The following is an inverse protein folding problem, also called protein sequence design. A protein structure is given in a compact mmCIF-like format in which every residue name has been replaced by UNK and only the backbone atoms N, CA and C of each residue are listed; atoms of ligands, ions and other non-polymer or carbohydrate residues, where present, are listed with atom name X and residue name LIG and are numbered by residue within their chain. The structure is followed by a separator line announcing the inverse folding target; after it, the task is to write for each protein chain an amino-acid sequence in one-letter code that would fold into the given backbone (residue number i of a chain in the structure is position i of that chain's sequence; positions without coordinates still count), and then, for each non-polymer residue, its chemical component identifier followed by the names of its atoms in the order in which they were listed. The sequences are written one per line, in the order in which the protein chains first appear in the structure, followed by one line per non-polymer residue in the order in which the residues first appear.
data_IF_284024346503
#
_entry.id   IF_284024346503
#
_cell.length_a   1.000
_cell.length_b   1.000
_cell.length_c   1.000
_cell.angle_alpha   90.00
_cell.angle_beta   90.00
_cell.angle_gamma   90.00
#
_symmetry.space_group_name_H-M   'P 1'
#
loop_
_entity.id
_entity.type
_entity.pdbx_description
1 polymer ?
#
# COMPACT_ATOMS: atom_id res chain seq x y z
N UNK A 1 24.20 5.08 -9.89
CA UNK A 1 25.41 5.04 -9.21
C UNK A 1 24.60 6.17 -7.73
N UNK A 2 24.72 7.30 -8.36
CA UNK A 2 24.21 8.84 -7.37
C UNK A 2 22.97 8.68 -6.54
N UNK A 3 21.89 8.35 -7.45
CA UNK A 3 20.43 7.77 -7.09
C UNK A 3 20.69 6.47 -6.28
N UNK A 4 20.78 5.74 -6.20
CA UNK A 4 21.27 4.61 -5.31
C UNK A 4 21.85 4.99 -4.08
N UNK A 5 22.83 5.84 -3.95
CA UNK A 5 23.54 5.97 -2.71
C UNK A 5 22.86 6.87 -2.03
N UNK A 6 22.22 8.16 -2.61
CA UNK A 6 20.86 8.93 -1.75
C UNK A 6 20.05 8.24 -1.07
N UNK A 7 19.47 7.45 -2.14
CA UNK A 7 17.71 6.72 -1.45
C UNK A 7 18.61 5.57 -0.19
N UNK A 8 19.33 4.64 -0.10
CA UNK A 8 20.09 4.33 0.79
C UNK A 8 20.51 5.09 2.08
N UNK A 9 21.12 6.29 1.86
CA UNK A 9 21.42 7.28 2.56
C UNK A 9 20.18 7.89 3.64
N UNK A 10 18.83 8.01 2.60
CA UNK A 10 18.19 8.36 3.41
C UNK A 10 16.98 7.40 3.94
N UNK A 11 17.13 6.49 3.46
CA UNK A 11 16.67 5.19 4.30
C UNK A 11 17.13 4.87 5.05
N UNK A 12 18.44 5.01 5.84
CA UNK A 12 19.49 4.57 6.60
C UNK A 12 19.24 6.18 7.73
N UNK A 13 19.14 7.52 7.10
CA UNK A 13 19.04 8.64 8.17
C UNK A 13 17.48 8.37 8.83
N UNK A 14 16.38 7.75 7.94
CA UNK A 14 15.13 7.84 8.50
C UNK A 14 15.00 6.31 9.59
N UNK A 15 15.81 5.36 9.58
CA UNK A 15 16.04 4.26 10.70
C UNK A 15 16.35 5.27 12.02
N UNK A 16 17.77 5.67 12.07
CA UNK A 16 18.87 6.08 12.79
C UNK A 16 18.24 7.31 13.37
N UNK A 17 17.54 7.92 13.12
CA UNK A 17 16.63 9.57 13.54
C UNK A 17 15.69 9.02 14.23
N UNK A 18 14.98 7.89 13.52
CA UNK A 18 13.51 7.45 14.27
C UNK A 18 13.78 6.74 15.50
N UNK A 19 14.84 6.09 14.85
CA UNK A 19 14.99 5.24 16.34
C UNK A 19 15.99 6.14 17.90
N UNK A 20 16.68 7.86 17.39
CA UNK A 20 17.27 8.20 17.93
C UNK A 20 16.51 9.14 18.79
N UNK A 21 15.23 9.61 17.87
CA UNK A 21 13.62 10.22 18.68
C UNK A 21 12.86 9.74 19.52
N UNK A 22 12.54 8.36 19.22
CA UNK A 22 12.25 7.55 19.64
C UNK A 22 12.78 6.62 20.77
N UNK A 23 14.33 6.87 21.01
CA UNK A 23 14.76 5.71 21.71
C UNK A 23 14.95 6.49 23.19
N UNK A 24 16.54 5.86 24.16
CA UNK A 24 16.66 5.72 25.21
C UNK A 24 17.24 7.37 25.04
N UNK A 25 18.30 7.73 24.33
CA UNK A 25 18.84 8.63 24.04
C UNK A 25 18.40 9.98 23.69
N UNK A 26 17.00 9.74 22.53
CA UNK A 26 16.50 10.96 22.18
C UNK A 26 16.20 12.34 23.24
N UNK A 27 15.70 13.73 22.78
CA UNK A 27 15.88 14.65 22.44
C UNK A 27 15.59 14.90 23.97
N UNK A 28 14.44 14.12 24.87
CA UNK A 28 13.94 14.12 26.11
C UNK A 28 14.91 13.29 27.16
N UNK A 29 15.63 12.25 26.69
CA UNK A 29 16.41 11.42 27.27
C UNK A 29 17.57 11.53 27.66
N UNK A 30 18.06 12.53 26.76
CA UNK A 30 19.44 13.62 27.80
C UNK A 30 18.71 14.70 28.34
N UNK A 31 18.06 14.91 29.27
CA UNK A 31 17.69 15.97 29.91
C UNK A 31 16.50 15.43 31.01
N UNK A 32 16.79 14.17 30.72
CA UNK A 32 15.69 13.54 32.11
C UNK A 32 15.87 12.00 31.81
N UNK A 33 15.94 10.92 33.57
CA UNK A 33 15.96 9.43 33.48
C UNK A 33 15.07 8.99 32.19
N UNK A 34 15.32 8.02 31.59
CA UNK A 34 14.37 7.24 30.92
C UNK A 34 13.46 6.79 31.08
N UNK A 35 13.40 6.49 32.40
CA UNK A 35 12.19 6.03 33.47
C UNK A 35 11.29 6.94 33.53
N UNK A 36 11.63 8.02 33.58
CA UNK A 36 10.89 9.47 33.62
C UNK A 36 9.54 9.64 33.54
N UNK A 37 8.38 9.31 34.01
CA UNK A 37 7.10 9.53 33.67
C UNK A 37 6.67 10.22 32.14
N UNK A 38 7.02 11.25 32.23
CA UNK A 38 6.84 12.55 31.37
C UNK A 38 7.37 11.73 29.88
N UNK A 39 8.84 11.21 30.56
CA UNK A 39 9.96 11.32 28.99
C UNK A 39 8.77 9.52 28.31
N UNK A 40 8.85 8.55 29.12
CA UNK A 40 7.73 7.30 28.87
C UNK A 40 6.28 7.84 27.88
N UNK A 41 5.38 8.99 28.68
CA UNK A 41 4.52 9.66 27.79
C UNK A 41 4.71 10.14 26.56
N UNK A 42 5.52 11.12 26.99
CA UNK A 42 5.95 11.54 25.38
C UNK A 42 6.71 10.93 24.20
N UNK A 43 7.45 9.40 24.50
CA UNK A 43 7.77 8.68 23.40
C UNK A 43 5.96 7.70 23.01
N UNK A 44 5.01 7.51 24.04
CA UNK A 44 4.02 6.63 23.61
C UNK A 44 3.05 7.75 22.52
N UNK A 45 3.00 8.98 22.73
CA UNK A 45 2.03 10.31 22.75
C UNK A 45 2.80 10.11 20.39
N UNK A 46 3.79 10.46 20.68
CA UNK A 46 5.03 10.38 19.34
C UNK A 46 4.51 9.17 18.61
N UNK A 47 5.19 7.96 19.31
CA UNK A 47 4.84 7.04 18.84
C UNK A 47 3.67 6.51 18.21
N UNK A 48 2.37 7.06 18.47
CA UNK A 48 0.78 7.41 18.29
C UNK A 48 1.03 7.80 16.60
N UNK A 49 1.31 9.23 17.02
CA UNK A 49 1.15 10.27 15.96
C UNK A 49 2.38 9.63 14.80
N UNK A 50 3.13 9.22 14.74
CA UNK A 50 4.06 8.61 13.77
C UNK A 50 3.38 7.69 12.84
N UNK A 51 2.78 6.33 13.78
CA UNK A 51 2.26 5.12 13.52
C UNK A 51 0.31 5.83 12.60
N UNK A 52 0.11 6.74 13.37
CA UNK A 52 -1.29 7.11 12.43
C UNK A 52 -1.21 8.02 11.24
N UNK A 53 0.06 8.54 11.09
CA UNK A 53 0.36 8.91 9.70
C UNK A 53 1.30 8.33 8.79
N UNK A 54 1.12 6.84 9.17
CA UNK A 54 2.11 6.05 8.35
C UNK A 54 0.66 4.93 7.57
N UNK A 55 -0.56 4.85 8.31
CA UNK A 55 -1.38 3.93 7.77
C UNK A 55 -2.29 5.07 7.01
N UNK A 56 -2.99 4.90 5.82
CA UNK A 56 -3.99 5.06 4.81
C UNK A 56 -4.71 4.14 5.03
N UNK A 57 -5.66 3.49 5.69
CA UNK A 57 -6.40 2.33 5.14
C UNK A 57 -7.91 3.40 5.00
N UNK A 58 -8.34 3.84 6.00
CA UNK A 58 -9.67 4.80 6.32
C UNK A 58 -9.50 6.10 4.99
N UNK A 59 -8.32 6.51 4.70
CA UNK A 59 -8.53 7.65 4.04
C UNK A 59 -8.38 7.05 2.11
N UNK A 60 -7.76 6.07 1.47
CA UNK A 60 -7.96 5.54 0.75
C UNK A 60 -9.36 4.97 0.73
N UNK A 61 -10.01 4.12 1.60
CA UNK A 61 -11.67 3.84 1.44
C UNK A 61 -12.30 4.83 1.16
N UNK A 62 -12.45 6.27 1.56
CA UNK A 62 -12.86 7.30 0.92
C UNK A 62 -12.40 8.19 -0.16
N UNK A 63 -11.24 8.02 -0.71
CA UNK A 63 -11.06 8.15 -1.78
C UNK A 63 -11.85 7.62 -2.94
N UNK A 64 -12.14 5.87 -2.46
CA UNK A 64 -12.40 5.20 -3.80
C UNK A 64 -13.99 5.37 -3.93
N UNK A 65 -14.40 5.74 -2.39
CA UNK A 65 -16.16 5.82 -2.28
C UNK A 65 -16.67 6.98 -3.16
N UNK A 66 -15.24 8.24 -2.86
CA UNK A 66 -15.21 9.40 -3.54
C UNK A 66 -15.51 9.42 -5.39
N UNK A 67 -14.57 8.29 -5.32
CA UNK A 67 -14.48 7.68 -7.30
C UNK A 67 -16.12 7.27 -7.92
N UNK A 68 -16.75 6.35 -7.16
CA UNK A 68 -18.19 6.08 -7.15
C UNK A 68 -18.92 6.92 -7.47
N UNK A 69 -18.84 7.85 -6.54
CA UNK A 69 -20.07 9.24 -6.14
C UNK A 69 -19.67 9.84 -7.15
N UNK A 70 -18.38 10.46 -7.69
CA UNK A 70 -17.97 11.10 -8.89
C UNK A 70 -18.75 10.67 -9.99
N UNK A 71 -18.32 9.40 -10.09
CA UNK A 71 -18.97 8.97 -11.40
C UNK A 71 -20.37 8.98 -12.05
N UNK A 72 -21.09 9.01 -10.70
CA UNK A 72 -22.42 8.78 -10.51
C UNK A 72 -22.78 10.07 -11.17
N UNK A 73 -22.42 11.17 -11.14
CA UNK A 73 -22.98 12.49 -11.47
C UNK A 73 -22.33 12.48 -12.61
N UNK A 74 -20.39 12.53 -13.06
CA UNK A 74 -20.64 12.40 -14.36
C UNK A 74 -19.29 11.70 -14.82
N UNK A 75 -18.85 11.12 -15.77
CA UNK A 75 -18.02 10.21 -16.47
C UNK A 75 -16.32 11.69 -15.94
N UNK A 76 -17.13 12.85 -16.63
CA UNK A 76 -15.61 14.32 -16.21
C UNK A 76 -15.23 14.25 -14.34
N UNK A 77 -16.31 14.18 -13.17
CA UNK A 77 -15.80 14.02 -12.39
C UNK A 77 -15.54 12.64 -11.74
N UNK A 78 -15.70 11.52 -12.29
CA UNK A 78 -14.75 10.32 -12.08
C UNK A 78 -13.54 10.10 -12.35
N UNK A 79 -12.72 11.22 -13.83
CA UNK A 79 -12.02 11.04 -14.40
C UNK A 79 -10.70 11.74 -13.66
N UNK A 80 -11.37 12.98 -13.10
CA UNK A 80 -11.02 14.27 -11.76
C UNK A 80 -10.70 13.24 -10.65
N UNK A 81 -11.32 12.41 -10.09
CA UNK A 81 -11.44 11.87 -8.82
C UNK A 81 -10.94 10.46 -8.62
N UNK A 82 -10.67 9.95 -9.64
CA UNK A 82 -9.57 9.34 -9.92
C UNK A 82 -8.16 9.33 -10.23
N UNK A 83 -7.98 10.15 -10.82
CA UNK A 83 -6.69 10.80 -11.33
C UNK A 83 -5.84 11.48 -9.49
N UNK A 84 -6.32 11.59 -8.98
CA UNK A 84 -5.71 11.68 -7.25
C UNK A 84 -5.20 10.49 -6.80
N UNK A 85 -5.53 9.54 -7.32
CA UNK A 85 -5.32 8.16 -6.66
C UNK A 85 -4.49 6.87 -7.24
N UNK A 86 -4.73 7.75 -8.59
CA UNK A 86 -3.46 6.11 -9.78
C UNK A 86 -2.69 7.44 -10.38
N UNK A 87 -1.50 6.27 -10.89
CA UNK A 87 -0.38 7.54 -11.36
C UNK A 87 -0.41 7.32 -12.80
N UNK A 88 -1.76 6.36 -13.64
CA UNK A 88 -2.04 6.87 -15.03
C UNK A 88 -2.63 7.97 -15.14
N UNK A 89 -2.70 7.76 -16.98
CA UNK A 89 -3.62 8.79 -17.71
C UNK A 89 -4.84 8.43 -17.30
N UNK A 90 -5.94 9.34 -16.83
CA UNK A 90 -7.50 9.46 -16.76
C UNK A 90 -8.26 9.63 -17.80
N UNK A 91 -7.63 10.93 -18.58
CA UNK A 91 -8.27 11.62 -19.33
C UNK A 91 -9.10 10.63 -20.69
N UNK A 92 -9.10 9.81 -20.77
CA UNK A 92 -9.64 8.43 -21.98
C UNK A 92 -9.93 7.94 -20.91
N UNK A 93 -10.09 7.74 -20.31
CA UNK A 93 -10.62 6.27 -19.05
C UNK A 93 -12.30 6.03 -19.61
N UNK A 94 -12.92 5.14 -20.02
CA UNK A 94 -14.29 5.02 -19.47
C UNK A 94 -14.87 4.87 -18.27
N UNK A 95 -15.77 4.60 -18.07
CA UNK A 95 -16.58 4.57 -16.46
C UNK A 95 -16.21 3.49 -15.86
N UNK A 96 -15.85 2.51 -16.58
CA UNK A 96 -15.50 0.99 -15.94
C UNK A 96 -14.25 0.91 -15.58
N UNK A 97 -13.20 1.49 -16.37
CA UNK A 97 -11.93 1.56 -16.01
C UNK A 97 -11.71 2.13 -15.43
N UNK A 98 -12.51 3.50 -14.66
CA UNK A 98 -12.18 4.34 -13.73
C UNK A 98 -12.90 3.35 -12.62
N UNK A 99 -13.82 2.28 -12.85
CA UNK A 99 -14.16 1.60 -11.48
C UNK A 99 -12.95 0.69 -10.95
N UNK A 100 -12.26 -0.19 -12.37
CA UNK A 100 -11.59 -0.94 -12.05
C UNK A 100 -10.31 -0.51 -11.66
N UNK A 101 -9.52 1.22 -11.77
CA UNK A 101 -8.22 1.66 -11.81
C UNK A 101 -8.79 2.15 -10.09
N UNK A 102 -9.95 2.35 -9.51
CA UNK A 102 -10.18 2.21 -8.03
C UNK A 102 -10.16 1.53 -7.49
N UNK A 103 -10.33 0.27 -7.70
CA UNK A 103 -10.49 -0.90 -7.11
C UNK A 103 -9.06 -1.65 -7.26
N UNK A 104 -8.46 -1.75 -7.91
CA UNK A 104 -6.67 -1.91 -8.28
C UNK A 104 -6.33 -1.54 -7.31
N UNK A 105 -6.47 -0.29 -7.39
CA UNK A 105 -5.32 0.77 -6.44
C UNK A 105 -6.17 0.80 -4.62
N UNK A 106 -6.91 0.16 -4.39
CA UNK A 106 -7.63 -0.30 -2.78
C UNK A 106 -6.99 -1.11 -2.54
N UNK A 107 -6.63 -2.23 -3.57
CA UNK A 107 -5.89 -3.49 -3.38
C UNK A 107 -4.64 -3.43 -2.97
N UNK A 108 -3.92 -2.40 -3.39
CA UNK A 108 -2.36 -2.56 -3.68
C UNK A 108 -2.33 -1.30 -2.65
N UNK A 109 -3.05 -0.63 -2.13
CA UNK A 109 -2.66 0.27 -1.40
C UNK A 109 -3.12 -0.10 -0.06
N UNK A 110 -3.94 -1.38 0.49
CA UNK A 110 -4.19 -2.19 1.11
C UNK A 110 -3.05 -2.73 1.81
N UNK A 111 -1.65 -3.09 0.69
CA UNK A 111 -0.40 -3.84 1.19
C UNK A 111 0.37 -3.04 1.39
N UNK A 112 0.35 -2.06 0.84
CA UNK A 112 1.62 -0.98 0.81
C UNK A 112 1.27 0.53 1.83
N UNK A 113 -0.25 0.61 2.34
CA UNK A 113 -0.84 1.85 3.23
C UNK A 113 -0.83 1.29 4.61
N UNK A 114 -1.22 -0.13 4.87
CA UNK A 114 -1.61 -0.73 5.85
C UNK A 114 -0.83 -1.89 6.28
N UNK A 115 -0.79 -2.87 5.43
CA UNK A 115 -0.09 -4.47 5.84
C UNK A 115 1.42 -4.18 5.91
N UNK A 116 1.36 -3.51 5.34
CA UNK A 116 3.34 -3.47 4.86
C UNK A 116 3.53 -2.72 5.80
N UNK A 117 3.29 -1.26 6.57
CA UNK A 117 3.90 -0.54 7.44
C UNK A 117 3.23 -1.27 9.01
N UNK A 118 2.56 -2.19 9.01
CA UNK A 118 2.29 -3.11 10.74
C UNK A 118 3.03 -4.04 10.44
N UNK A 119 3.18 -4.78 9.62
CA UNK A 119 4.62 -5.83 8.98
C UNK A 119 6.02 -5.40 9.43
N UNK A 120 6.27 -4.64 9.25
CA UNK A 120 7.62 -3.65 9.45
C UNK A 120 7.51 -2.95 11.01
N UNK A 121 6.56 -2.46 11.43
CA UNK A 121 6.42 -2.42 12.79
C UNK A 121 6.16 -2.95 13.54
N UNK A 122 5.73 -4.60 13.44
CA UNK A 122 6.37 -5.74 14.33
C UNK A 122 7.47 -6.53 14.68
N UNK A 123 8.24 -5.99 13.25
CA UNK A 123 9.80 -6.41 13.60
C UNK A 123 10.91 -5.69 13.93
N UNK A 124 10.33 -4.69 13.54
CA UNK A 124 11.31 -3.15 13.75
C UNK A 124 10.52 -2.08 14.81
N UNK A 125 9.19 -1.97 14.90
CA UNK A 125 8.98 -0.97 15.74
C UNK A 125 8.38 0.30 15.09
N UNK A 126 8.53 1.57 16.00
CA UNK A 126 8.29 2.51 14.88
C UNK A 126 9.46 2.94 13.78
N UNK A 127 10.54 2.76 14.17
CA UNK A 127 11.58 2.98 12.90
C UNK A 127 11.52 2.33 11.67
N UNK A 128 11.39 1.06 12.01
CA UNK A 128 10.72 0.26 11.20
C UNK A 128 9.73 0.49 9.71
N UNK A 129 8.46 1.26 10.65
CA UNK A 129 7.49 1.34 10.02
C UNK A 129 7.73 2.72 9.47
N UNK A 130 8.57 3.84 10.08
CA UNK A 130 8.51 4.98 9.05
C UNK A 130 9.89 4.56 7.83
N UNK A 131 11.02 4.01 7.83
CA UNK A 131 11.51 3.48 7.32
C UNK A 131 11.25 2.83 5.62
N UNK A 132 10.15 1.72 6.46
CA UNK A 132 9.15 1.44 4.73
C UNK A 132 8.83 2.59 4.46
N UNK A 133 7.72 3.11 4.73
CA UNK A 133 7.02 4.25 4.56
C UNK A 133 8.13 5.07 3.91
N UNK A 134 9.74 5.43 4.02
CA UNK A 134 10.34 6.50 3.04
C UNK A 134 10.98 5.45 1.93
N UNK A 135 11.12 3.71 2.15
CA UNK A 135 10.90 3.21 0.80
C UNK A 135 9.98 3.29 -0.33
N UNK A 136 9.12 3.34 0.15
CA UNK A 136 7.89 3.39 -0.30
C UNK A 136 7.71 4.46 -0.94
N UNK A 137 7.67 5.67 -0.38
CA UNK A 137 8.11 7.39 -0.81
C UNK A 137 8.69 7.71 -1.93
N UNK A 138 10.18 6.95 -2.04
CA UNK A 138 11.22 6.59 -3.19
C UNK A 138 10.95 6.33 -3.94
N UNK A 139 10.03 5.35 -3.65
CA UNK A 139 9.91 4.01 -5.57
C UNK A 139 8.74 5.15 -5.69
N UNK A 140 7.01 5.52 -5.12
CA UNK A 140 6.52 6.28 -5.87
C UNK A 140 6.89 7.53 -6.23
N UNK A 141 7.93 8.09 -6.06
CA UNK A 141 8.35 9.43 -6.10
C UNK A 141 9.38 9.34 -7.38
N UNK A 142 10.47 8.68 -7.23
CA UNK A 142 11.80 8.13 -8.50
C UNK A 142 11.79 7.27 -8.91
N UNK A 143 10.83 5.82 -8.31
CA UNK A 143 11.07 4.60 -9.31
C UNK A 143 10.28 4.27 -10.94
N UNK A 144 10.05 5.66 -11.19
CA UNK A 144 9.56 5.51 -12.68
C UNK A 144 10.66 5.04 -13.77
N UNK A 145 10.27 4.05 -14.54
CA UNK A 145 11.51 4.21 -15.97
C UNK A 145 11.54 5.09 -16.52
N UNK A 146 10.72 6.13 -16.66
CA UNK A 146 10.84 7.69 -17.53
C UNK A 146 12.89 8.02 -17.65
N UNK A 147 12.83 8.59 -18.66
CA UNK A 147 14.23 8.84 -18.92
C UNK A 147 15.33 9.28 -17.83
N UNK A 148 14.75 9.88 -17.49
CA UNK A 148 14.85 11.08 -15.99
C UNK A 148 15.02 10.10 -15.10
N UNK A 149 14.34 9.31 -14.62
CA UNK A 149 14.84 8.30 -13.14
C UNK A 149 15.27 6.91 -13.51
N UNK A 150 15.03 6.70 -14.74
CA UNK A 150 15.64 4.74 -15.17
C UNK A 150 16.25 4.45 -14.35
N UNK A 151 17.78 5.28 -14.22
CA UNK A 151 19.00 4.75 -13.68
C UNK A 151 19.35 5.20 -12.35
N UNK A 152 18.18 6.58 -12.20
CA UNK A 152 18.78 7.38 -10.50
C UNK A 152 17.74 5.87 -9.58
N UNK A 153 15.96 5.99 -9.82
CA UNK A 153 15.00 5.00 -9.07
C UNK A 153 15.15 3.75 -9.12
N UNK A 154 15.68 3.03 -9.51
CA UNK A 154 16.20 1.53 -9.84
C UNK A 154 16.29 1.17 -8.48
N UNK A 155 17.15 1.60 -7.78
CA UNK A 155 17.84 0.78 -6.33
C UNK A 155 16.77 0.96 -5.61
N UNK A 156 15.94 2.44 -5.59
CA UNK A 156 14.58 2.35 -4.53
C UNK A 156 13.57 1.56 -5.67
N UNK A 157 13.16 1.27 -6.51
CA UNK A 157 12.75 0.80 -6.85
C UNK A 157 12.47 -1.06 -6.49
N UNK A 158 13.68 -1.40 -6.84
CA UNK A 158 14.20 -2.92 -6.24
C UNK A 158 14.23 -3.53 -4.73
N UNK A 159 14.51 -2.02 -3.87
CA UNK A 159 14.52 -1.74 -2.50
C UNK A 159 13.07 -2.06 -1.95
N UNK A 160 12.24 -1.35 -2.53
CA UNK A 160 10.33 -1.23 -2.31
C UNK A 160 10.11 -2.58 -2.55
N UNK A 161 10.62 -3.30 -3.98
CA UNK A 161 10.36 -4.88 -4.43
C UNK A 161 10.71 -5.82 -3.34
N UNK A 162 11.90 -5.72 -2.22
CA UNK A 162 12.06 -6.71 -1.43
C UNK A 162 11.71 -6.64 -0.20
N UNK A 163 11.08 -4.68 0.18
CA UNK A 163 10.41 -4.30 1.36
C UNK A 163 9.08 -5.50 1.33
N UNK A 164 8.40 -5.10 0.12
CA UNK A 164 6.73 -5.35 0.15
C UNK A 164 7.01 -6.82 -0.01
N UNK A 165 7.56 -7.98 -0.54
CA UNK A 165 7.71 -8.89 -1.31
C UNK A 165 6.81 -9.89 0.34
N UNK A 166 7.39 -10.05 1.50
CA UNK A 166 6.22 -10.57 2.44
C UNK A 166 4.71 -9.93 2.76
N UNK A 167 4.93 -9.00 2.56
CA UNK A 167 4.03 -8.04 2.94
C UNK A 167 2.60 -8.66 1.87
N UNK A 168 3.00 -8.10 0.67
CA UNK A 168 2.18 -8.35 -0.12
C UNK A 168 1.40 -9.80 -0.67
N UNK A 169 1.86 -10.56 -0.17
CA UNK A 169 1.72 -12.75 0.34
C UNK A 169 0.65 -11.96 1.37
N UNK A 170 1.11 -11.96 2.50
CA UNK A 170 0.80 -11.63 3.74
C UNK A 170 -1.12 -11.42 3.74
N UNK A 171 -1.13 -9.94 2.98
CA UNK A 171 -2.30 -8.98 2.63
C UNK A 171 -3.31 -10.02 1.56
N UNK A 172 -2.80 -10.92 0.35
CA UNK A 172 -3.89 -11.69 -0.13
C UNK A 172 -4.28 -12.68 0.74
N UNK A 173 -3.55 -13.25 1.53
CA UNK A 173 -3.84 -14.31 2.62
C UNK A 173 -4.79 -13.79 3.31
N UNK A 174 -4.65 -12.58 3.99
CA UNK A 174 -5.27 -12.50 4.83
C UNK A 174 -7.23 -11.96 3.94
N UNK A 175 -6.80 -11.14 3.20
CA UNK A 175 -8.16 -10.87 2.00
C UNK A 175 -8.91 -12.15 2.07
N UNK A 176 -7.97 -13.17 1.29
CA UNK A 176 -8.81 -14.46 1.06
C UNK A 176 -9.23 -15.15 2.53
N UNK A 177 -8.70 -15.17 3.65
CA UNK A 177 -9.31 -15.49 5.37
C UNK A 177 -10.64 -14.54 5.58
N UNK A 178 -10.38 -13.53 5.67
CA UNK A 178 -12.05 -12.56 5.89
C UNK A 178 -12.97 -12.65 5.07
N UNK A 179 -12.42 -12.90 3.58
CA UNK A 179 -13.20 -13.16 2.52
C UNK A 179 -14.59 -14.81 2.73
N UNK A 180 -13.83 -15.46 3.89
CA UNK A 180 -13.91 -16.87 4.02
C UNK A 180 -13.72 -17.98 2.70
N UNK A 181 -12.84 -17.38 1.91
CA UNK A 181 -12.53 -18.23 0.41
C UNK A 181 -11.18 -18.81 0.68
N UNK A 182 -11.31 -20.12 1.08
CA UNK A 182 -9.98 -20.41 0.50
C UNK A 182 -9.14 -21.08 -0.55
N UNK A 183 -10.26 -21.55 -1.14
CA UNK A 183 -10.24 -22.22 -2.61
C UNK A 183 -9.30 -21.07 -3.68
N UNK A 184 -9.28 -19.66 -3.11
CA UNK A 184 -8.56 -18.50 -3.66
C UNK A 184 -6.96 -18.45 -3.81
N UNK A 185 -6.43 -18.97 -2.52
CA UNK A 185 -5.30 -19.66 -2.84
C UNK A 185 -4.55 -20.08 -4.01
N UNK A 186 -5.43 -20.88 -4.84
CA UNK A 186 -4.32 -21.72 -5.94
C UNK A 186 -4.46 -20.25 -7.13
N UNK A 187 -6.02 -20.13 -7.01
CA UNK A 187 -6.15 -18.73 -7.47
C UNK A 187 -4.95 -17.43 -7.91
N UNK A 188 -5.07 -16.93 -6.48
CA UNK A 188 -3.87 -16.18 -6.19
C UNK A 188 -2.03 -16.44 -6.57
N UNK A 189 -1.88 -17.70 -6.31
CA UNK A 189 -0.75 -18.39 -6.87
C UNK A 189 -0.33 -18.48 -8.60
N UNK A 190 -1.64 -18.82 -9.42
CA UNK A 190 -1.93 -18.11 -10.70
C UNK A 190 -1.57 -17.12 -10.70
N UNK A 191 -2.27 -16.08 -10.53
CA UNK A 191 -2.33 -14.42 -11.31
C UNK A 191 -1.43 -13.62 -10.66
N UNK A 192 -1.05 -14.12 -9.46
CA UNK A 192 -0.22 -13.03 -8.62
C UNK A 192 1.00 -12.42 -9.52
N UNK A 193 1.44 -13.64 -9.93
CA UNK A 193 3.10 -13.36 -10.82
C UNK A 193 2.64 -13.12 -11.50
N UNK A 194 1.88 -12.69 -12.57
CA UNK A 194 1.56 -12.32 -13.90
C UNK A 194 1.27 -10.40 -13.96
N UNK A 195 1.42 -9.93 -12.47
CA UNK A 195 1.50 -8.20 -13.11
C UNK A 195 3.18 -7.71 -13.17
N UNK A 196 3.25 -6.97 -13.50
CA UNK A 196 5.07 -6.42 -14.00
C UNK A 196 5.50 -5.67 -12.55
N UNK A 197 4.48 -5.68 -11.64
CA UNK A 197 5.51 -5.82 -10.31
C UNK A 197 5.15 -7.19 -9.59
N UNK A 198 6.40 -7.48 -8.65
CA UNK A 198 6.51 -8.90 -8.22
C UNK A 198 5.87 -8.80 -6.73
N UNK A 199 5.22 -7.98 -6.59
CA UNK A 199 4.43 -7.59 -5.40
C UNK A 199 2.16 -7.28 -5.75
N UNK A 200 2.37 -6.29 -6.00
CA UNK A 200 1.09 -5.68 -6.58
C UNK A 200 0.01 -6.88 -7.29
N UNK A 201 0.53 -7.61 -7.81
CA UNK A 201 -0.07 -8.66 -8.52
C UNK A 201 -0.74 -9.53 -7.78
N UNK A 202 -0.57 -9.97 -6.03
CA UNK A 202 -0.74 -10.64 -5.37
C UNK A 202 -2.42 -9.98 -4.32
N UNK A 203 -2.41 -8.67 -4.00
CA UNK A 203 -3.82 -8.31 -3.64
C UNK A 203 -4.63 -8.08 -4.74
N UNK A 204 -4.06 -7.15 -6.19
CA UNK A 204 -4.91 -7.05 -7.04
C UNK A 204 -5.82 -8.80 -7.32
N UNK A 205 -5.30 -9.56 -7.35
CA UNK A 205 -5.55 -11.14 -7.56
C UNK A 205 -6.47 -11.26 -6.51
N UNK A 206 -5.82 -11.72 -5.29
CA UNK A 206 -7.41 -11.83 -4.09
C UNK A 206 -8.47 -10.63 -4.43
N UNK A 207 -8.46 -9.75 -4.81
CA UNK A 207 -9.78 -8.91 -4.86
C UNK A 207 -10.40 -9.50 -6.07
N UNK A 208 -9.53 -9.46 -7.30
CA UNK A 208 -10.71 -10.29 -8.89
C UNK A 208 -11.12 -11.46 -8.16
N UNK A 209 -10.38 -12.29 -7.34
CA UNK A 209 -11.21 -13.60 -7.33
C UNK A 209 -12.15 -13.55 -6.01
N UNK A 210 -11.73 -12.40 -5.35
CA UNK A 210 -13.11 -12.25 -4.27
C UNK A 210 -14.65 -11.58 -4.90
N UNK A 211 -13.96 -10.87 -5.52
CA UNK A 211 -15.49 -10.06 -6.69
C UNK A 211 -16.04 -10.83 -8.11
N UNK A 212 -14.87 -11.92 -7.99
CA UNK A 212 -15.09 -12.56 -9.46
C UNK A 212 -15.25 -11.50 -10.53
N UNK A 213 -13.91 -11.25 -10.92
CA UNK A 213 -13.75 -10.44 -11.96
C UNK A 213 -12.86 -10.19 -12.74
N UNK A 214 -12.34 -9.56 -13.56
CA UNK A 214 -10.84 -9.09 -13.89
C UNK A 214 -10.18 -8.14 -13.78
N UNK A 215 -9.38 -7.66 -13.61
CA UNK A 215 -8.24 -6.60 -13.91
C UNK A 215 -7.19 -6.71 -14.46
N UNK A 216 -6.51 -5.40 -14.64
CA UNK A 216 -5.41 -5.35 -15.76
C UNK A 216 -5.90 -4.91 -17.16
N UNK A 217 -5.47 -5.15 -18.26
CA UNK A 217 -5.62 -4.62 -19.57
C UNK A 217 -4.63 -3.60 -19.82
N UNK A 218 -5.09 -2.96 -21.39
CA UNK A 218 -4.26 -1.88 -21.72
C UNK A 218 -4.55 -0.35 -20.83
N UNK A 219 -3.04 0.16 -20.55
CA UNK A 219 -3.37 1.56 -19.79
C UNK A 219 -2.39 2.31 -20.69
N UNK A 220 -2.76 4.13 -20.41
CA UNK A 220 -1.17 4.73 -20.90
C UNK A 220 -0.91 5.36 -19.28
N UNK A 221 0.54 5.45 -19.51
CA UNK A 221 1.23 5.79 -18.68
C UNK A 221 2.73 7.19 -19.33
N UNK A 222 2.26 8.41 -18.79
CA UNK A 222 2.93 9.23 -19.13
C UNK A 222 2.85 9.60 -20.97
N UNK A 223 1.83 9.33 -21.57
CA UNK A 223 1.61 9.43 -23.12
C UNK A 223 2.61 7.31 -23.73
N UNK A 224 3.15 6.68 -22.95
CA UNK A 224 3.10 4.94 -23.20
C UNK A 224 1.89 4.53 -23.21
N UNK A 225 1.35 3.44 -24.12
CA UNK A 225 0.89 2.78 -23.81
C UNK A 225 1.44 1.13 -23.24
N UNK A 226 1.32 0.94 -22.36
CA UNK A 226 1.60 -0.50 -21.46
C UNK A 226 0.37 -1.77 -21.66
N UNK A 227 0.69 -3.03 -22.07
CA UNK A 227 0.24 -4.34 -21.63
C UNK A 227 -0.15 -4.33 -20.35
N UNK A 228 -0.91 -4.64 -19.54
CA UNK A 228 -0.70 -5.23 -18.40
C UNK A 228 -1.75 -6.68 -18.64
N UNK A 229 -0.88 -8.06 -17.86
CA UNK A 229 -1.65 -8.85 -18.05
C UNK A 229 -3.04 -9.09 -17.74
N UNK A 230 -3.71 -9.70 -18.05
CA UNK A 230 -5.20 -9.54 -17.17
C UNK A 230 -4.80 -10.68 -15.94
N UNK A 231 -5.26 -9.95 -14.77
CA UNK A 231 -5.97 -11.01 -13.70
C UNK A 231 -7.33 -11.37 -13.26
N UNK A 232 -7.67 -12.24 -13.41
CA UNK A 232 -9.08 -12.32 -13.44
C UNK A 232 -9.47 -13.11 -14.74
N UNK A 233 -10.84 -14.31 -14.11
CA UNK A 233 -11.18 -14.90 -15.58
C UNK A 233 -12.47 -14.49 -15.84
N UNK A 234 -13.38 -13.74 -15.31
CA UNK A 234 -14.87 -13.06 -15.34
C UNK A 234 -14.92 -11.40 -16.18
N UNK A 235 -14.92 -10.99 -17.52
CA UNK A 235 -14.81 -9.83 -17.77
C UNK A 235 -15.69 -9.61 -17.46
N UNK A 236 -16.44 -9.20 -16.64
CA UNK A 236 -17.14 -8.33 -15.88
C UNK A 236 -17.79 -6.67 -16.10
N UNK A 237 -19.22 -6.23 -15.80
CA UNK A 237 -19.13 -4.24 -15.20
C UNK A 237 -18.94 -4.56 -13.41
N UNK A 238 -18.41 -3.50 -13.35
CA UNK A 238 -18.14 -3.64 -11.75
C UNK A 238 -19.70 -2.61 -11.39
N UNK A 239 -19.57 -2.36 -10.29
CA UNK A 239 -20.67 -1.76 -9.86
C UNK A 239 -20.52 -1.02 -8.23
N UNK A 240 -21.44 -0.73 -7.78
CA UNK A 240 -21.44 0.05 -6.25
C UNK A 240 -21.47 -1.17 -5.52
N UNK A 241 -21.92 -2.33 -5.68
CA UNK A 241 -21.91 -3.65 -4.58
C UNK A 241 -20.43 -4.09 -5.00
N UNK A 242 -19.76 -3.69 -5.93
CA UNK A 242 -18.18 -4.73 -5.73
C UNK A 242 -17.71 -3.39 -5.10
N UNK A 243 -17.55 -1.91 -5.18
CA UNK A 243 -17.19 -1.32 -4.69
C UNK A 243 -17.02 -1.23 -2.65
N UNK A 244 -18.65 -1.53 -2.17
CA UNK A 244 -18.97 -1.72 -0.97
C UNK A 244 -18.06 -2.90 -0.37
N UNK A 245 -18.35 -4.52 -1.28
CA UNK A 245 -17.43 -5.44 -0.55
C UNK A 245 -16.34 -4.95 -0.66
N UNK A 246 -15.77 -4.53 -1.83
CA UNK A 246 -14.04 -4.28 -1.53
C UNK A 246 -13.58 -3.41 -0.52
N UNK A 247 -14.40 -2.35 0.19
CA UNK A 247 -13.95 -1.54 0.88
C UNK A 247 -14.26 -2.33 2.54
N UNK A 248 -15.48 -3.38 1.98
CA UNK A 248 -15.44 -3.87 3.08
C UNK A 248 -14.58 -4.73 3.75
N UNK A 249 -14.08 -5.92 2.76
CA UNK A 249 -12.43 -6.73 2.93
C UNK A 249 -11.26 -5.98 3.08
N UNK A 250 -11.23 -4.64 2.63
CA UNK A 250 -10.38 -4.19 3.26
C UNK A 250 -10.18 -3.54 4.69
N UNK A 251 -11.20 -3.18 5.23
CA UNK A 251 -11.45 -3.03 6.71
C UNK A 251 -11.39 -3.77 7.44
N UNK A 252 -11.98 -4.90 7.38
CA UNK A 252 -11.63 -6.29 8.15
C UNK A 252 -10.10 -6.59 7.86
N UNK A 253 -9.66 -6.75 6.79
CA UNK A 253 -8.31 -7.21 6.64
C UNK A 253 -7.36 -6.07 7.46
N UNK A 254 -7.97 -4.97 7.26
CA UNK A 254 -7.01 -3.76 8.58
C UNK A 254 -7.00 -3.98 10.15
N UNK A 255 -8.37 -4.57 10.35
CA UNK A 255 -9.02 -5.02 11.80
C UNK A 255 -8.03 -6.04 12.39
N UNK A 256 -8.20 -7.40 11.31
CA UNK A 256 -7.12 -8.55 11.59
C UNK A 256 -6.15 -8.17 11.35
N UNK A 257 -4.84 -7.76 10.71
CA UNK A 257 -3.86 -7.36 11.01
C UNK A 257 -3.77 -6.63 12.17
N UNK A 258 -4.02 -5.30 12.22
CA UNK A 258 -3.85 -4.51 13.76
C UNK A 258 -3.79 -6.07 14.66
N UNK A 259 -5.31 -6.40 15.19
CA UNK A 259 -5.46 -7.31 16.14
C UNK A 259 -4.38 -8.63 16.00
N UNK A 260 -3.53 -8.92 15.23
CA UNK A 260 -2.69 -10.25 14.48
C UNK A 260 -1.12 -9.19 15.52
N UNK A 261 -1.26 -7.82 15.20
CA UNK A 261 0.02 -7.20 15.31
C UNK A 261 0.09 -6.72 17.07
N UNK A 262 -0.96 -6.62 17.68
CA UNK A 262 -1.31 -6.45 19.08
C UNK A 262 -1.01 -8.00 19.31
N UNK A 263 -1.40 -8.89 19.24
CA UNK A 263 -1.55 -10.11 19.75
C UNK A 263 0.16 -10.36 20.00
N UNK A 264 0.93 -10.49 18.42
CA UNK A 264 1.96 -10.99 18.88
C UNK A 264 2.59 -10.05 19.57
N UNK A 265 2.99 -9.18 20.15
CA UNK A 265 3.55 -7.90 21.24
C UNK A 265 3.21 -8.54 22.08
N UNK A 266 2.30 -8.80 22.70
CA UNK A 266 2.06 -9.36 24.03
C UNK A 266 2.27 -10.45 24.12
N UNK A 267 2.30 -11.16 23.01
CA UNK A 267 3.17 -12.67 23.55
C UNK A 267 4.56 -12.82 23.59
N UNK A 268 5.24 -11.83 23.39
CA UNK A 268 6.83 -11.56 22.84
C UNK A 268 7.43 -10.85 24.38
#
# INVERSE_FOLDING_TARGET
MKGGMLAVALILLTFFLTAFIIGDVGLLGSWMPSDHPVVTISRYILSCILVFFCLAGTTLIKEVRMVFEALDRSLEEGRRQVARIVGRDTSQLNAQEIRQAALETLAENLSDGVVAPLFWFLLLGVPGMMTYKMINTLDSMIGYRTERYRLFGTVAARIDDVANYLPARLTALLMILVAGRPRLITFVGQYGKRHASPNSGYPESALAGILDCQFGGTHTYFGEVIEKPFIGNHPRTLDSRDMQRACAINSRTEFVMVIMVFAIINLL
#
